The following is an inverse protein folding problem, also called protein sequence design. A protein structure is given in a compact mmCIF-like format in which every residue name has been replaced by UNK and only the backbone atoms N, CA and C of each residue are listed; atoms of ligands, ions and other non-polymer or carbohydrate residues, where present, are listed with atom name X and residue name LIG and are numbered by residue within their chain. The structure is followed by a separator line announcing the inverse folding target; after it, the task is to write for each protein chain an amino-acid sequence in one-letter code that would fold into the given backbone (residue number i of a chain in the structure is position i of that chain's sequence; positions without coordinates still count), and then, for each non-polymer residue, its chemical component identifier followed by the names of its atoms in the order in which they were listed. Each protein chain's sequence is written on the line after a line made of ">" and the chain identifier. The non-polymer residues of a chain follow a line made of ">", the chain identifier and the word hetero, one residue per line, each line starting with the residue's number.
data_IF_075676812477
#
_entry.id   IF_075676812477
#
_cell.length_a   1.000
_cell.length_b   1.000
_cell.length_c   1.000
_cell.angle_alpha   90.00
_cell.angle_beta   90.00
_cell.angle_gamma   90.00
#
_symmetry.space_group_name_H-M   'P 1'
#
loop_
_entity.id
_entity.type
_entity.pdbx_description
1 polymer ?
#
# COMPACT_ATOMS: atom_id res chain seq x y z
N UNK A 1 -12.27 -10.71 -2.58
CA UNK A 1 -11.93 -8.75 -2.92
C UNK A 1 -11.00 -8.16 -1.57
N UNK A 2 -10.04 -7.68 -2.00
CA UNK A 2 -9.02 -6.83 -1.48
C UNK A 2 -10.18 -5.55 -0.43
N UNK A 3 -10.64 -4.85 -1.03
CA UNK A 3 -11.02 -3.64 -0.76
C UNK A 3 -11.92 -4.07 0.21
N UNK A 4 -12.41 -5.21 0.92
CA UNK A 4 -13.84 -5.91 1.72
C UNK A 4 -12.91 -5.21 3.05
N UNK A 5 -11.64 -5.40 3.06
CA UNK A 5 -10.93 -4.80 4.17
C UNK A 5 -11.01 -3.11 4.58
N UNK A 6 -11.58 -3.16 3.87
CA UNK A 6 -11.67 -1.14 4.10
C UNK A 6 -13.00 -0.48 3.73
N UNK A 7 -13.98 -1.49 3.18
CA UNK A 7 -15.03 -0.96 2.40
C UNK A 7 -15.90 -1.27 3.57
N UNK A 8 -17.30 -0.57 3.84
CA UNK A 8 -18.45 -0.62 4.83
C UNK A 8 -18.54 -0.11 5.91
N UNK A 9 -17.37 0.62 6.32
CA UNK A 9 -17.58 1.61 7.62
C UNK A 9 -17.13 2.95 7.45
N UNK A 10 -16.34 3.48 7.79
CA UNK A 10 -15.81 4.96 7.94
C UNK A 10 -15.62 5.07 6.53
N UNK A 11 -14.86 4.43 5.36
CA UNK A 11 -14.57 4.47 4.13
C UNK A 11 -15.81 3.47 3.53
N UNK A 12 -16.36 4.12 2.15
CA UNK A 12 -17.52 3.18 1.37
C UNK A 12 -19.03 3.13 2.54
N UNK A 13 -18.99 3.47 3.47
CA UNK A 13 -20.02 3.30 3.97
C UNK A 13 -20.76 4.60 4.01
N UNK A 14 -20.47 5.44 3.27
CA UNK A 14 -21.99 7.12 3.98
C UNK A 14 -22.54 6.84 2.39
N UNK A 15 -23.65 8.06 2.78
CA UNK A 15 -24.43 8.48 1.50
C UNK A 15 -23.90 8.85 0.53
N UNK A 16 -22.48 9.65 0.81
CA UNK A 16 -21.32 10.07 -0.41
C UNK A 16 -20.57 8.84 -1.00
N UNK A 17 -20.33 7.99 -0.01
CA UNK A 17 -19.63 6.20 -1.34
C UNK A 17 -21.44 5.79 -2.21
N UNK A 18 -22.64 5.73 -1.53
CA UNK A 18 -23.10 5.82 -2.52
C UNK A 18 -23.62 6.08 -3.73
N UNK A 19 -23.72 7.47 -3.41
CA UNK A 19 -23.34 8.61 -4.84
C UNK A 19 -22.20 8.39 -5.71
N UNK A 20 -21.06 8.28 -5.15
CA UNK A 20 -19.89 7.86 -5.89
C UNK A 20 -19.80 5.97 -6.85
N UNK A 21 -20.58 5.53 -5.86
CA UNK A 21 -20.81 4.41 -6.51
C UNK A 21 -21.73 4.67 -7.69
N UNK A 22 -22.54 4.80 -7.57
CA UNK A 22 -24.26 5.53 -8.74
C UNK A 22 -23.35 6.18 -9.45
N UNK A 23 -22.31 7.58 -9.74
CA UNK A 23 -21.53 7.78 -10.61
C UNK A 23 -20.99 6.52 -11.15
N UNK A 24 -19.97 6.30 -10.79
CA UNK A 24 -19.03 5.12 -11.45
C UNK A 24 -20.00 4.33 -12.99
N UNK A 25 -21.10 3.99 -11.97
CA UNK A 25 -22.13 2.89 -12.78
C UNK A 25 -22.33 3.70 -13.83
N UNK A 26 -22.87 5.32 -14.31
CA UNK A 26 -23.46 5.54 -15.03
C UNK A 26 -21.93 6.04 -15.88
N UNK A 27 -20.90 5.72 -15.73
CA UNK A 27 -19.85 5.87 -16.80
C UNK A 27 -19.20 4.87 -17.82
N UNK A 28 -19.21 4.97 -18.90
CA UNK A 28 -19.60 4.18 -20.41
C UNK A 28 -17.97 3.25 -20.18
N UNK A 29 -17.35 4.33 -20.15
CA UNK A 29 -15.57 3.27 -20.14
C UNK A 29 -15.31 2.13 -18.57
N UNK A 30 -15.12 1.56 -19.56
CA UNK A 30 -14.04 0.29 -18.31
C UNK A 30 -13.00 1.03 -17.25
N UNK A 31 -12.45 1.76 -18.60
CA UNK A 31 -11.09 2.40 -17.90
C UNK A 31 -11.25 3.86 -17.53
N UNK A 32 -10.97 4.67 -16.24
CA UNK A 32 -11.54 6.03 -16.17
C UNK A 32 -10.24 6.36 -15.12
N UNK A 33 -9.61 7.80 -15.61
CA UNK A 33 -8.89 8.62 -15.24
C UNK A 33 -9.12 9.54 -13.91
N UNK A 34 -8.47 9.41 -12.78
CA UNK A 34 -8.76 10.12 -11.61
C UNK A 34 -9.28 11.36 -11.81
N UNK A 35 -8.11 12.32 -12.55
CA UNK A 35 -8.77 13.53 -13.27
C UNK A 35 -9.75 13.65 -13.74
N UNK A 36 -10.41 12.63 -14.78
CA UNK A 36 -11.83 12.75 -15.44
C UNK A 36 -12.61 12.65 -14.41
N UNK A 37 -12.89 11.69 -13.13
CA UNK A 37 -13.49 11.71 -12.22
C UNK A 37 -13.37 12.83 -11.32
N UNK A 38 -12.52 13.55 -10.99
CA UNK A 38 -11.96 14.79 -10.23
C UNK A 38 -12.95 16.24 -11.30
N UNK A 39 -12.92 15.82 -12.46
CA UNK A 39 -13.38 17.30 -13.33
C UNK A 39 -15.26 16.86 -13.37
N UNK A 40 -15.72 15.99 -13.20
CA UNK A 40 -17.05 15.40 -13.65
C UNK A 40 -17.54 15.71 -11.95
N UNK A 41 -16.89 15.47 -11.20
CA UNK A 41 -17.82 15.96 -9.79
C UNK A 41 -17.32 17.10 -9.20
N UNK A 42 -16.90 17.62 -9.73
CA UNK A 42 -16.43 18.90 -9.26
C UNK A 42 -15.01 19.13 -8.06
N UNK A 43 -14.33 17.75 -8.14
CA UNK A 43 -12.77 17.57 -6.50
C UNK A 43 -11.66 18.46 -7.62
N UNK A 44 -11.76 18.37 -8.29
CA UNK A 44 -10.81 18.94 -9.24
C UNK A 44 -10.64 20.98 -8.69
N UNK A 45 -11.42 21.21 -8.76
CA UNK A 45 -11.50 22.84 -7.68
C UNK A 45 -11.15 22.59 -6.40
N UNK A 46 -11.41 21.65 -5.54
CA UNK A 46 -10.33 21.85 -4.09
C UNK A 46 -8.94 22.12 -4.23
N UNK A 47 -8.24 21.86 -5.44
CA UNK A 47 -6.96 22.13 -5.12
C UNK A 47 -6.03 21.15 -4.61
N UNK A 48 -6.48 19.85 -4.20
CA UNK A 48 -6.01 18.83 -3.13
C UNK A 48 -6.21 19.05 -1.88
N UNK A 49 -7.45 20.08 -1.50
CA UNK A 49 -6.89 20.55 0.06
C UNK A 49 -9.26 20.16 0.33
N UNK A 50 -8.77 19.26 1.33
CA UNK A 50 -10.55 18.50 1.23
C UNK A 50 -11.42 19.05 2.98
N UNK A 51 -10.62 19.78 3.32
CA UNK A 51 -10.80 20.53 4.54
C UNK A 51 -12.07 21.05 4.85
N UNK A 52 -12.32 21.68 3.12
CA UNK A 52 -14.16 22.54 3.17
C UNK A 52 -14.19 22.14 2.13
N UNK A 53 -15.45 21.52 2.29
CA UNK A 53 -16.07 20.79 0.65
C UNK A 53 -16.67 22.08 0.33
N UNK A 54 -16.12 22.08 -1.16
CA UNK A 54 -16.65 22.90 -2.26
C UNK A 54 -17.79 23.08 -2.36
N UNK A 55 -18.84 24.35 -2.53
CA UNK A 55 -20.39 24.00 -3.44
C UNK A 55 -20.25 23.56 -4.70
N UNK A 56 -20.99 23.14 -5.28
CA UNK A 56 -21.08 22.45 -6.18
C UNK A 56 -20.50 20.87 -6.40
N UNK A 57 -20.23 20.26 -5.57
CA UNK A 57 -18.93 19.01 -5.75
C UNK A 57 -20.35 17.90 -5.90
N UNK A 58 -20.93 17.79 -7.37
CA UNK A 58 -22.21 17.25 -7.43
C UNK A 58 -22.22 16.66 -9.08
N UNK A 59 -22.89 15.73 -9.55
CA UNK A 59 -23.18 14.57 -10.63
C UNK A 59 -23.91 14.92 -11.35
N UNK A 60 -24.74 15.13 -12.46
CA UNK A 60 -26.74 14.57 -12.82
C UNK A 60 -26.23 13.21 -13.17
N UNK A 61 -27.05 12.19 -12.84
CA UNK A 61 -27.15 10.61 -13.00
C UNK A 61 -28.11 10.62 -14.90
N UNK A 62 -27.55 9.75 -15.28
CA UNK A 62 -27.94 9.91 -16.66
C UNK A 62 -29.66 9.48 -16.53
N UNK A 63 -30.36 8.96 -15.39
CA UNK A 63 -31.55 9.23 -15.36
C UNK A 63 -31.99 10.98 -15.31
N UNK A 64 -31.78 11.51 -14.93
CA UNK A 64 -31.48 13.55 -14.99
C UNK A 64 -31.72 13.39 -13.60
N UNK A 65 -31.72 12.89 -12.51
CA UNK A 65 -31.16 13.18 -10.75
C UNK A 65 -30.39 13.65 -10.95
N UNK A 66 -30.11 15.03 -10.07
CA UNK A 66 -28.92 15.54 -9.28
C UNK A 66 -28.35 15.11 -8.24
N UNK A 67 -27.38 14.03 -7.76
CA UNK A 67 -26.63 13.91 -6.84
C UNK A 67 -25.24 14.52 -6.23
N UNK A 68 -25.47 14.99 -4.96
CA UNK A 68 -24.33 16.20 -4.88
C UNK A 68 -23.45 15.03 -3.41
N UNK A 69 -22.22 15.40 -3.19
CA UNK A 69 -21.49 14.99 -2.19
C UNK A 69 -21.37 15.75 -1.01
N UNK A 70 -21.44 15.62 0.31
CA UNK A 70 -21.43 16.34 1.61
C UNK A 70 -19.99 16.60 1.58
N UNK A 71 -18.95 15.57 1.64
CA UNK A 71 -17.50 15.55 2.41
C UNK A 71 -17.01 15.01 1.03
N UNK A 72 -15.43 16.14 0.85
CA UNK A 72 -14.76 16.22 -0.12
C UNK A 72 -13.86 14.97 -0.12
N UNK A 73 -13.39 15.05 1.58
CA UNK A 73 -13.10 14.17 2.40
C UNK A 73 -13.17 12.49 1.65
N UNK A 74 -14.15 12.19 2.53
CA UNK A 74 -15.42 10.80 2.35
C UNK A 74 -15.07 10.46 0.54
N UNK A 75 -15.15 11.29 -0.17
CA UNK A 75 -14.80 10.61 -1.56
C UNK A 75 -13.79 10.59 -1.69
N UNK A 76 -12.66 10.94 -1.48
CA UNK A 76 -11.05 11.00 -1.85
C UNK A 76 -10.53 9.98 -0.84
N UNK A 77 -11.34 9.59 0.28
CA UNK A 77 -10.40 7.98 0.81
C UNK A 77 -11.16 6.73 0.18
N UNK A 78 -12.37 6.87 -0.15
CA UNK A 78 -13.37 5.65 -0.82
C UNK A 78 -12.78 5.96 -2.10
N UNK A 79 -12.29 6.57 -3.16
CA UNK A 79 -11.16 6.81 -4.39
C UNK A 79 -10.22 5.95 -4.04
N UNK A 80 -9.62 6.16 -3.09
CA UNK A 80 -8.24 6.30 -2.75
C UNK A 80 -8.10 4.35 -2.11
N UNK A 81 -9.44 3.89 -1.47
CA UNK A 81 -9.56 2.43 -1.45
C UNK A 81 -9.87 1.55 -2.91
N UNK A 82 -10.56 2.35 -3.52
CA UNK A 82 -10.93 1.45 -4.93
C UNK A 82 -9.71 1.93 -6.17
N UNK A 83 -9.36 2.64 -6.00
CA UNK A 83 -7.32 3.00 -6.30
C UNK A 83 -7.01 1.51 -6.20
N UNK A 84 -6.74 1.26 -4.46
CA UNK A 84 -6.00 0.00 -3.99
C UNK A 84 -6.69 -1.36 -4.26
N UNK A 85 -8.00 -1.32 -4.52
CA UNK A 85 -8.07 -2.54 -5.15
C UNK A 85 -7.69 -3.04 -6.93
N UNK A 86 -7.80 -1.54 -7.72
CA UNK A 86 -7.55 -1.44 -9.03
C UNK A 86 -6.02 -1.77 -8.91
N UNK A 87 -4.83 -1.58 -7.96
CA UNK A 87 -3.80 -1.79 -8.32
C UNK A 87 -3.52 -3.48 -7.80
N UNK A 88 -4.46 -3.72 -6.79
CA UNK A 88 -3.81 -4.92 -6.62
C UNK A 88 -4.99 -6.20 -7.46
N UNK A 89 -6.06 -5.80 -7.92
CA UNK A 89 -7.07 -6.93 -8.47
C UNK A 89 -7.14 -6.35 -10.09
N UNK A 90 -6.64 -5.49 -10.39
CA UNK A 90 -6.33 -4.81 -11.88
C UNK A 90 -7.56 -4.27 -12.14
N UNK A 91 -8.54 -4.15 -11.39
CA UNK A 91 -10.44 -3.82 -11.78
C UNK A 91 -10.97 -3.98 -10.56
N UNK A 92 -11.72 -3.36 -10.07
CA UNK A 92 -13.21 -3.23 -9.28
C UNK A 92 -14.22 -3.65 -9.91
N UNK A 93 -15.09 -4.72 -9.17
CA UNK A 93 -16.59 -4.69 -9.60
C UNK A 93 -17.49 -4.18 -8.51
N UNK A 94 -18.39 -3.05 -8.99
CA UNK A 94 -19.09 -2.35 -8.52
C UNK A 94 -20.24 -2.84 -7.62
N UNK A 95 -20.69 -4.20 -8.14
CA UNK A 95 -21.51 -4.86 -7.34
C UNK A 95 -20.61 -5.11 -5.53
N UNK A 96 -19.50 -5.29 -5.36
CA UNK A 96 -18.96 -5.17 -4.36
C UNK A 96 -19.35 -4.46 -3.67
N UNK A 97 -18.93 -3.07 -3.64
CA UNK A 97 -19.31 -2.28 -3.36
C UNK A 97 -20.67 -1.31 -2.92
N UNK A 98 -21.63 -1.95 -3.98
CA UNK A 98 -23.14 -1.92 -2.95
C UNK A 98 -23.77 -2.81 -3.97
N UNK A 99 -23.85 -3.69 -2.77
CA UNK A 99 -23.97 -5.58 -2.80
C UNK A 99 -25.83 -5.74 -3.63
N UNK A 100 -26.92 -4.67 -3.40
CA UNK A 100 -28.33 -4.48 -3.07
C UNK A 100 -28.77 -3.90 -4.32
N UNK A 101 -27.56 -2.94 -5.25
CA UNK A 101 -28.47 -1.72 -6.13
C UNK A 101 -27.72 -1.62 -6.91
N UNK A 102 -26.64 -2.42 -6.85
CA UNK A 102 -25.64 -2.20 -8.32
C UNK A 102 -25.72 -3.79 -9.40
N UNK A 103 -25.44 -3.81 -10.09
CA UNK A 103 -24.68 -4.62 -11.18
C UNK A 103 -23.46 -4.87 -11.56
N UNK A 104 -23.29 -6.40 -11.36
CA UNK A 104 -22.33 -6.44 -11.81
C UNK A 104 -22.13 -6.11 -13.00
N UNK A 105 -20.54 -5.19 -12.83
CA UNK A 105 -19.74 -4.34 -13.87
C UNK A 105 -18.24 -4.39 -13.01
N UNK A 106 -17.01 -4.15 -14.04
CA UNK A 106 -15.96 -4.49 -13.86
C UNK A 106 -15.55 -2.76 -14.25
N UNK A 107 -14.73 -1.97 -13.82
CA UNK A 107 -14.06 -0.83 -14.43
C UNK A 107 -12.54 -1.13 -13.21
N UNK A 108 -11.93 0.09 -14.08
CA UNK A 108 -10.43 -0.09 -13.89
C UNK A 108 -10.60 1.62 -13.48
N UNK A 109 -10.10 2.33 -11.93
CA UNK A 109 -9.49 3.61 -11.47
C UNK A 109 -8.05 3.61 -12.14
N UNK A 110 -7.54 4.82 -12.77
CA UNK A 110 -6.27 5.02 -12.99
C UNK A 110 -5.46 6.35 -12.67
N UNK A 111 -4.72 6.40 -11.68
CA UNK A 111 -3.94 7.49 -11.76
C UNK A 111 -2.40 7.83 -11.90
N UNK A 112 -1.97 9.25 -12.62
CA UNK A 112 -0.92 9.47 -12.58
C UNK A 112 -0.09 9.34 -11.23
N UNK A 113 1.46 9.09 -11.10
CA UNK A 113 2.36 9.09 -10.18
C UNK A 113 2.25 10.87 -9.28
N UNK A 114 1.89 11.86 -10.39
CA UNK A 114 1.55 13.21 -9.51
C UNK A 114 0.58 13.15 -8.56
N UNK A 115 -0.81 12.33 -9.25
CA UNK A 115 -2.24 12.40 -9.17
C UNK A 115 -1.92 11.28 -7.52
N UNK A 116 -1.21 10.20 -7.16
CA UNK A 116 -1.07 9.22 -6.33
C UNK A 116 -0.04 10.22 -5.46
N UNK A 117 0.61 11.31 -5.71
CA UNK A 117 1.53 11.54 -4.45
C UNK A 117 0.75 12.45 -4.03
N UNK A 118 -0.33 13.86 -4.45
CA UNK A 118 -1.30 14.50 -4.35
C UNK A 118 -2.44 14.18 -3.40
N UNK A 119 -2.96 12.44 -3.71
CA UNK A 119 -3.86 12.01 -3.16
C UNK A 119 -3.36 11.75 -1.63
N UNK A 120 -1.93 11.27 -1.78
CA UNK A 120 -1.21 10.33 -0.44
C UNK A 120 -0.91 12.17 1.03
N UNK A 121 -0.84 12.75 0.02
CA UNK A 121 -0.23 14.50 0.59
C UNK A 121 -1.63 14.63 1.46
N UNK A 122 -2.92 14.69 0.99
CA UNK A 122 -4.04 15.13 1.33
C UNK A 122 -4.64 13.74 2.33
N UNK A 123 -4.46 12.73 2.04
CA UNK A 123 -4.66 11.95 3.07
C UNK A 123 -3.78 11.64 4.48
N UNK A 124 -2.56 12.54 4.35
CA UNK A 124 -1.64 12.69 5.23
C UNK A 124 -1.81 13.88 6.27
N UNK A 125 -2.46 15.01 5.10
CA UNK A 125 -2.90 15.92 5.75
C UNK A 125 -4.44 15.77 6.79
N UNK A 126 -4.96 14.82 6.42
CA UNK A 126 -6.51 14.65 6.89
C UNK A 126 -5.77 13.83 8.64
N UNK A 127 -4.81 12.42 8.53
CA UNK A 127 -4.50 11.77 9.41
C UNK A 127 -3.72 13.10 10.62
N UNK A 128 -2.91 14.25 10.33
CA UNK A 128 -2.75 14.71 11.12
C UNK A 128 -3.73 16.10 11.84
N UNK A 129 -4.42 15.94 11.76
CA UNK A 129 -5.53 16.92 11.88
C UNK A 129 -7.14 16.79 11.09
N UNK A 130 -7.67 15.45 11.54
CA UNK A 130 -8.85 15.60 11.03
C UNK A 130 -9.77 16.09 11.83
N UNK A 131 -9.68 16.78 12.88
CA UNK A 131 -10.97 18.28 13.33
C UNK A 131 -10.47 19.19 12.81
N UNK A 132 -9.86 19.46 11.60
CA UNK A 132 -9.96 20.77 10.79
C UNK A 132 -10.93 20.44 9.61
N UNK A 133 -11.25 19.15 9.55
CA UNK A 133 -12.33 18.97 8.59
C UNK A 133 -13.44 19.14 8.89
N UNK A 134 -14.42 19.54 7.53
CA UNK A 134 -16.38 19.46 7.43
C UNK A 134 -16.06 18.66 8.27
N UNK A 135 -16.37 17.32 7.59
CA UNK A 135 -16.91 15.84 8.22
C UNK A 135 -17.09 15.82 9.84
N UNK A 136 -15.82 16.17 10.34
CA UNK A 136 -15.71 15.84 11.48
C UNK A 136 -17.17 17.02 12.48
N UNK A 137 -17.67 17.82 11.99
CA UNK A 137 -18.91 18.41 12.39
C UNK A 137 -20.15 17.11 12.75
N UNK A 138 -19.67 16.56 12.10
CA UNK A 138 -21.14 14.96 12.02
C UNK A 138 -20.85 13.89 12.89
N UNK A 139 -19.78 13.90 13.22
CA UNK A 139 -18.84 12.48 14.01
C UNK A 139 -18.52 13.27 15.24
N UNK A 140 -18.71 12.15 16.28
CA UNK A 140 -17.68 12.31 17.29
C UNK A 140 -16.32 12.26 17.36
N UNK A 141 -15.80 12.67 18.48
CA UNK A 141 -14.54 13.33 18.85
C UNK A 141 -13.18 11.62 18.55
N UNK A 142 -14.43 10.65 18.74
CA UNK A 142 -13.70 9.46 19.01
C UNK A 142 -13.68 8.81 17.11
N UNK A 143 -14.87 8.79 17.00
CA UNK A 143 -15.06 8.30 15.69
C UNK A 143 -14.33 9.45 14.39
N UNK A 144 -13.93 10.65 14.49
CA UNK A 144 -13.21 10.97 13.79
C UNK A 144 -11.79 10.53 13.44
N UNK A 145 -11.36 10.20 14.87
CA UNK A 145 -9.56 9.43 15.17
C UNK A 145 -9.99 8.05 14.57
N UNK A 146 -10.70 7.50 14.85
CA UNK A 146 -11.01 5.92 14.57
C UNK A 146 -10.94 6.12 12.70
N UNK A 147 -11.62 6.78 12.19
CA UNK A 147 -11.67 7.07 10.65
C UNK A 147 -10.55 7.75 10.05
N UNK A 148 -9.53 8.53 10.93
CA UNK A 148 -7.93 9.05 10.59
C UNK A 148 -7.17 7.47 10.58
N UNK A 149 -7.50 6.63 11.81
CA UNK A 149 -6.81 5.78 11.66
C UNK A 149 -7.02 4.93 10.20
N UNK A 150 -8.14 4.46 10.14
CA UNK A 150 -8.43 3.78 8.96
C UNK A 150 -8.02 4.38 7.27
N UNK A 151 -7.89 5.54 7.64
CA UNK A 151 -7.28 6.61 6.28
C UNK A 151 -5.98 6.53 6.40
N UNK A 152 -5.12 6.38 7.60
CA UNK A 152 -3.50 6.06 7.65
C UNK A 152 -3.40 4.53 7.28
N UNK A 153 -4.01 3.51 7.45
CA UNK A 153 -3.84 2.14 7.36
C UNK A 153 -4.11 1.96 5.75
N UNK A 154 -4.77 3.02 5.04
CA UNK A 154 -5.50 2.50 3.60
C UNK A 154 -4.42 3.22 3.11
N UNK A 155 -4.16 4.63 3.13
CA UNK A 155 -2.60 5.00 2.95
C UNK A 155 -1.61 4.65 2.55
N UNK A 156 -1.10 3.68 3.74
CA UNK A 156 0.11 3.34 4.16
C UNK A 156 0.25 2.19 3.10
N UNK A 157 -0.95 1.39 2.60
CA UNK A 157 -1.10 -0.12 1.91
C UNK A 157 -1.00 0.79 0.35
N UNK A 158 -1.82 1.29 0.34
CA UNK A 158 -1.70 1.76 -1.30
C UNK A 158 -0.56 2.83 -1.69
N UNK A 159 0.20 3.08 -0.72
CA UNK A 159 1.54 4.18 -1.05
C UNK A 159 2.76 3.38 -0.68
N UNK A 160 2.74 3.01 0.31
CA UNK A 160 3.91 2.45 1.05
C UNK A 160 4.54 1.00 0.65
N UNK A 161 3.36 0.26 0.05
CA UNK A 161 3.81 -1.01 -0.22
C UNK A 161 4.54 -1.07 -1.40
N UNK A 162 5.47 -1.96 -1.41
CA UNK A 162 6.81 -2.30 -2.64
C UNK A 162 5.82 -2.13 -3.82
N UNK A 163 6.07 -1.72 -4.97
CA UNK A 163 5.70 -2.20 -6.11
C UNK A 163 4.12 -1.38 -7.07
N UNK A 164 3.46 -0.43 -5.85
CA UNK A 164 2.15 -0.17 -6.66
C UNK A 164 2.20 0.91 -7.28
N UNK A 165 3.28 1.95 -7.27
CA UNK A 165 3.25 2.79 -7.83
C UNK A 165 4.73 3.03 -9.11
N UNK A 166 5.56 2.28 -9.15
CA UNK A 166 6.64 1.40 -9.95
C UNK A 166 6.66 1.51 -11.21
N UNK A 167 7.05 2.83 -12.11
CA UNK A 167 7.16 3.11 -13.60
C UNK A 167 8.23 1.66 -13.46
N UNK A 168 7.90 0.47 -14.04
CA UNK A 168 9.08 -0.63 -14.00
C UNK A 168 9.32 -0.53 -15.65
N UNK A 169 11.05 -0.60 -15.34
CA UNK A 169 11.62 -1.03 -16.82
C UNK A 169 11.18 -1.62 -17.40
N UNK A 170 11.25 -3.08 -17.06
CA UNK A 170 10.10 -3.85 -18.15
C UNK A 170 8.80 -3.76 -17.86
N UNK A 171 7.74 -3.75 -18.60
CA UNK A 171 6.18 -3.20 -18.65
C UNK A 171 5.91 -5.00 -18.91
N UNK A 172 4.54 -4.48 -18.16
CA UNK A 172 4.22 -6.13 -17.43
C UNK A 172 3.39 -6.94 -18.88
N UNK A 173 3.42 -6.24 -19.96
CA UNK A 173 2.80 -6.37 -21.47
C UNK A 173 3.89 -7.09 -22.22
N UNK A 174 5.51 -6.62 -21.41
CA UNK A 174 6.86 -7.10 -22.36
C UNK A 174 7.46 -8.01 -21.67
N UNK A 175 6.96 -8.68 -20.07
CA UNK A 175 7.27 -9.64 -19.35
C UNK A 175 7.26 -11.11 -20.61
N UNK A 176 7.99 -11.49 -20.47
CA UNK A 176 8.51 -13.00 -21.23
C UNK A 176 8.51 -14.15 -20.25
N UNK A 177 8.43 -15.42 -20.42
CA UNK A 177 8.52 -16.43 -19.44
C UNK A 177 9.87 -17.05 -19.83
N UNK A 178 10.07 -17.11 -18.98
CA UNK A 178 11.95 -17.21 -19.57
C UNK A 178 12.48 -18.55 -18.55
N UNK A 179 11.86 -18.65 -17.47
CA UNK A 179 12.36 -19.99 -16.65
C UNK A 179 11.30 -21.05 -16.63
N UNK A 180 10.84 -21.77 -18.30
CA UNK A 180 9.47 -22.43 -18.20
C UNK A 180 9.79 -23.60 -17.14
N UNK A 181 10.62 -24.59 -16.74
CA UNK A 181 11.10 -25.43 -16.35
C UNK A 181 11.72 -24.94 -14.86
N UNK A 182 11.65 -24.40 -14.05
CA UNK A 182 11.34 -24.02 -12.95
C UNK A 182 10.58 -24.62 -11.88
N UNK A 183 11.29 -25.46 -11.15
CA UNK A 183 10.60 -25.88 -10.24
C UNK A 183 10.73 -25.36 -8.38
N UNK A 184 9.42 -25.25 -7.84
CA UNK A 184 9.97 -25.10 -6.18
C UNK A 184 9.24 -23.42 -6.41
N UNK A 185 9.94 -22.45 -5.02
CA UNK A 185 9.54 -21.21 -4.65
C UNK A 185 9.74 -20.82 -5.75
N UNK A 186 9.48 -19.46 -6.33
CA UNK A 186 9.73 -18.66 -7.49
C UNK A 186 9.90 -16.95 -6.77
N UNK A 187 9.55 -17.03 -5.45
CA UNK A 187 9.63 -15.69 -4.81
C UNK A 187 11.28 -15.30 -4.52
N UNK A 188 11.84 -13.88 -4.35
CA UNK A 188 12.84 -13.11 -4.47
C UNK A 188 12.50 -11.94 -4.27
N UNK A 189 13.70 -11.11 -3.51
CA UNK A 189 13.51 -10.06 -3.50
C UNK A 189 14.86 -9.07 -4.28
N UNK A 190 14.55 -7.79 -5.08
CA UNK A 190 15.23 -6.93 -5.61
C UNK A 190 14.99 -5.64 -5.77
N UNK A 191 16.27 -4.93 -5.61
CA UNK A 191 16.08 -3.34 -5.51
C UNK A 191 15.57 -2.97 -6.40
N UNK A 192 15.39 -1.42 -5.98
CA UNK A 192 14.42 -0.37 -7.27
C UNK A 192 15.52 -0.40 -8.90
N UNK A 193 16.93 -0.34 -7.72
CA UNK A 193 17.43 0.36 -9.18
C UNK A 193 17.58 -1.01 -10.03
N UNK A 194 17.07 -2.13 -10.27
CA UNK A 194 17.19 -2.74 -11.49
C UNK A 194 15.96 -2.98 -11.82
N UNK A 195 14.51 -3.31 -11.31
CA UNK A 195 13.13 -3.29 -11.12
C UNK A 195 12.97 -1.56 -11.99
N UNK A 196 13.72 -0.43 -11.45
CA UNK A 196 12.73 0.36 -11.94
C UNK A 196 13.30 1.55 -12.83
N UNK A 197 14.83 1.68 -12.09
CA UNK A 197 15.94 2.49 -12.77
C UNK A 197 16.17 1.53 -14.04
N UNK A 198 16.26 0.34 -14.08
CA UNK A 198 17.00 -0.84 -15.46
C UNK A 198 18.41 -0.74 -15.38
N UNK A 199 19.11 -0.49 -13.90
CA UNK A 199 20.02 -1.52 -13.85
C UNK A 199 19.85 -2.25 -13.65
N UNK A 200 21.60 -3.51 -14.40
CA UNK A 200 22.11 -4.74 -14.52
C UNK A 200 22.07 -4.96 -12.91
N UNK A 201 21.68 -6.34 -12.88
CA UNK A 201 22.11 -6.68 -11.19
C UNK A 201 23.75 -7.06 -11.19
N UNK A 202 24.40 -6.49 -10.14
CA UNK A 202 25.50 -6.24 -10.24
C UNK A 202 26.15 -7.12 -8.63
N UNK A 203 25.21 -7.49 -8.12
CA UNK A 203 25.70 -8.24 -7.21
C UNK A 203 24.39 -9.25 -6.71
N UNK A 204 24.47 -11.01 -6.29
CA UNK A 204 23.19 -11.17 -5.86
C UNK A 204 23.99 -12.26 -5.13
N UNK A 205 22.98 -12.62 -4.07
CA UNK A 205 23.10 -13.99 -3.18
C UNK A 205 21.85 -14.86 -3.37
N UNK A 206 22.03 -16.15 -2.72
CA UNK A 206 21.79 -16.93 -2.46
C UNK A 206 21.29 -17.44 -0.91
N UNK A 207 20.52 -17.22 0.06
CA UNK A 207 20.51 -17.88 1.57
C UNK A 207 19.29 -18.76 1.77
N UNK A 208 18.90 -19.50 2.57
CA UNK A 208 18.25 -20.00 3.18
C UNK A 208 16.73 -19.89 2.68
N UNK A 209 16.04 -20.37 2.39
CA UNK A 209 14.21 -19.89 2.36
C UNK A 209 13.42 -19.34 3.40
N UNK A 210 13.18 -18.56 3.24
CA UNK A 210 12.48 -17.91 4.63
C UNK A 210 10.80 -18.34 4.16
N UNK A 211 10.34 -19.08 4.46
CA UNK A 211 9.27 -19.91 4.09
C UNK A 211 8.88 -20.71 2.76
N UNK A 212 7.70 -21.05 2.39
CA UNK A 212 7.43 -21.73 1.00
C UNK A 212 7.27 -20.73 -0.59
N UNK A 213 7.37 -19.64 -0.07
CA UNK A 213 6.87 -18.91 -1.50
C UNK A 213 8.42 -18.21 -1.91
N UNK A 214 9.74 -18.26 -0.56
CA UNK A 214 11.04 -17.57 -1.43
C UNK A 214 11.89 -18.69 -1.74
N UNK A 215 12.62 -18.09 -2.26
CA UNK A 215 13.68 -18.74 -3.40
C UNK A 215 15.10 -18.92 -2.54
N UNK A 216 15.17 -17.45 -1.63
CA UNK A 216 16.57 -17.98 -1.07
C UNK A 216 17.27 -16.45 -1.82
N UNK A 217 17.12 -16.34 -3.22
CA UNK A 217 17.91 -15.00 -4.01
C UNK A 217 17.02 -13.66 -3.59
N UNK A 218 18.16 -13.19 -3.89
CA UNK A 218 18.49 -11.39 -3.16
C UNK A 218 18.98 -10.81 -4.23
N UNK A 219 18.78 -9.54 -4.94
CA UNK A 219 19.49 -9.17 -5.98
C UNK A 219 19.38 -7.52 -5.90
N UNK A 220 21.03 -6.68 -6.07
CA UNK A 220 21.02 -5.77 -5.99
C UNK A 220 21.81 -5.44 -7.19
N UNK A 221 22.10 -4.03 -7.53
CA UNK A 221 22.22 -3.53 -8.36
C UNK A 221 24.20 -3.41 -8.32
N UNK A 222 24.61 -3.73 -7.19
CA UNK A 222 26.03 -3.25 -6.44
C UNK A 222 26.55 -2.24 -6.11
N UNK A 223 25.59 -1.17 -6.28
CA UNK A 223 26.10 0.38 -6.31
C UNK A 223 25.18 1.30 -5.25
N UNK A 224 24.12 0.73 -4.23
CA UNK A 224 23.22 0.79 -3.39
C UNK A 224 24.59 1.37 -2.02
N UNK A 225 23.79 2.58 -1.81
CA UNK A 225 24.30 3.20 -0.74
C UNK A 225 23.50 2.28 0.86
N UNK A 226 23.95 2.26 2.07
CA UNK A 226 23.76 2.04 2.80
C UNK A 226 22.50 2.70 3.23
N UNK A 227 22.31 3.99 3.07
CA UNK A 227 21.20 4.60 3.54
C UNK A 227 20.14 4.22 2.14
N UNK A 228 20.46 3.92 1.90
CA UNK A 228 18.96 3.06 0.06
C UNK A 228 19.10 2.30 0.72
N UNK A 229 19.56 0.81 1.25
CA UNK A 229 19.29 -0.22 2.19
C UNK A 229 18.58 -0.12 2.81
N UNK A 230 18.46 0.73 3.54
CA UNK A 230 17.66 1.01 5.08
C UNK A 230 16.51 1.33 4.80
N UNK A 231 16.29 2.00 3.53
CA UNK A 231 15.08 2.58 3.18
C UNK A 231 14.10 1.59 2.41
N UNK A 232 12.63 0.97 3.24
CA UNK A 232 12.09 -0.17 3.30
C UNK A 232 11.28 -0.41 2.00
N UNK A 233 11.28 1.15 1.42
CA UNK A 233 10.84 1.39 -0.28
C UNK A 233 11.65 1.10 -1.55
N UNK A 234 12.98 1.02 -1.42
CA UNK A 234 13.62 1.11 -2.59
C UNK A 234 14.30 -0.65 -2.76
N UNK A 235 13.59 -1.39 -2.06
CA UNK A 235 13.69 -3.08 -2.43
C UNK A 235 12.28 -2.95 -2.80
N UNK A 236 11.46 -4.66 -3.16
CA UNK A 236 10.46 -5.45 -3.09
C UNK A 236 10.40 -6.61 -3.40
N UNK A 237 9.19 -7.26 -3.34
CA UNK A 237 9.18 -9.00 -3.79
C UNK A 237 8.74 -8.71 -4.92
N UNK A 238 9.35 -10.21 -6.00
CA UNK A 238 9.13 -10.26 -7.20
C UNK A 238 9.27 -11.87 -7.48
N UNK A 239 9.11 -12.38 -9.24
CA UNK A 239 8.98 -13.13 -9.23
C UNK A 239 10.66 -13.63 -9.87
N UNK A 240 11.20 -14.86 -9.34
CA UNK A 240 12.26 -15.06 -10.56
C UNK A 240 12.56 -14.57 -11.70
N UNK A 241 11.37 -14.96 -12.68
CA UNK A 241 11.08 -14.57 -14.15
C UNK A 241 10.97 -13.15 -14.04
N UNK A 242 10.53 -12.40 -13.25
CA UNK A 242 10.62 -10.74 -13.49
C UNK A 242 11.64 -10.78 -13.43
N UNK A 243 12.26 -10.37 -12.57
CA UNK A 243 13.96 -10.08 -12.54
C UNK A 243 14.60 -11.01 -13.83
N UNK A 244 14.45 -11.83 -14.49
CA UNK A 244 15.32 -12.62 -15.60
C UNK A 244 15.22 -12.05 -16.84
N UNK A 245 13.72 -11.21 -16.73
CA UNK A 245 13.20 -10.22 -17.87
C UNK A 245 14.09 -8.67 -17.83
N UNK A 246 14.40 -8.34 -16.63
CA UNK A 246 14.94 -7.37 -15.97
C UNK A 246 16.52 -7.33 -16.57
N UNK A 247 17.30 -8.41 -16.26
CA UNK A 247 18.29 -9.27 -16.24
C UNK A 247 18.88 -10.71 -16.40
N UNK A 248 18.42 -11.25 -17.62
CA UNK A 248 18.97 -12.79 -18.53
C UNK A 248 20.40 -13.10 -18.63
N UNK A 249 20.81 -12.40 -17.65
CA UNK A 249 22.40 -12.92 -17.42
C UNK A 249 21.98 -13.87 -15.87
N UNK A 250 21.07 -13.64 -15.20
CA UNK A 250 20.91 -14.22 -13.89
C UNK A 250 21.05 -15.91 -13.84
N UNK A 251 20.22 -16.05 -15.07
CA UNK A 251 19.25 -17.44 -15.31
C UNK A 251 20.70 -18.45 -15.27
N UNK A 252 21.87 -18.39 -15.86
CA UNK A 252 22.48 -19.69 -15.29
C UNK A 252 22.88 -20.10 -13.81
N UNK A 253 22.92 -18.78 -12.82
CA UNK A 253 22.68 -19.14 -11.62
C UNK A 253 21.71 -19.45 -10.81
N UNK A 254 20.83 -19.23 -11.16
CA UNK A 254 19.36 -19.62 -10.18
C UNK A 254 19.37 -21.25 -9.66
N UNK A 255 20.23 -21.58 -10.48
CA UNK A 255 20.41 -23.25 -9.90
C UNK A 255 21.38 -23.45 -8.84
N UNK A 256 22.38 -22.34 -8.72
CA UNK A 256 23.08 -22.66 -7.73
C UNK A 256 22.35 -22.77 -6.07
N UNK A 257 23.14 -24.03 -5.15
CA UNK A 257 22.64 -24.32 -4.25
C UNK A 257 22.99 -23.43 -2.91
N UNK A 258 22.30 -22.63 -2.20
CA UNK A 258 22.36 -22.06 -1.15
C UNK A 258 23.18 -22.58 0.15
N UNK A 259 23.98 -21.74 0.58
CA UNK A 259 24.21 -20.40 0.52
C UNK A 259 25.00 -20.47 -1.11
N UNK A 260 25.06 -19.15 -1.34
CA UNK A 260 25.93 -18.35 -2.01
C UNK A 260 26.11 -16.98 -2.37
N UNK A 261 26.93 -16.53 -3.55
CA UNK A 261 26.97 -15.09 -3.62
C UNK A 261 27.74 -15.18 -4.71
N UNK A 262 27.58 -13.91 -6.11
CA UNK A 262 28.15 -13.62 -7.33
C UNK A 262 27.66 -12.05 -7.21
N UNK A 263 29.35 -11.58 -7.75
CA UNK A 263 29.75 -10.08 -8.10
C UNK A 263 29.87 -9.88 -9.32
N UNK A 264 29.50 -9.19 -10.31
CA UNK A 264 29.81 -8.55 -11.91
C UNK A 264 31.31 -8.29 -11.83
N UNK A 265 31.56 -8.72 -12.33
CA UNK A 265 32.89 -8.27 -12.71
C UNK A 265 33.28 -6.86 -13.71
N UNK A 266 34.39 -6.43 -14.36
CA UNK A 266 34.27 -4.66 -15.01
C UNK A 266 34.20 -5.09 -16.16
N UNK A 267 34.22 -6.55 -16.72
CA UNK A 267 33.96 -7.25 -18.03
C UNK A 267 32.19 -7.75 -18.28
N UNK A 268 31.61 -7.30 -17.40
CA UNK A 268 29.95 -7.66 -17.19
C UNK A 268 29.70 -9.57 -16.90
N UNK A 269 30.81 -10.09 -16.46
CA UNK A 269 30.64 -11.85 -15.77
C UNK A 269 30.49 -11.64 -14.40
N UNK A 270 29.45 -12.57 -13.91
CA UNK A 270 29.48 -12.89 -12.89
C UNK A 270 30.82 -14.23 -12.44
N UNK A 271 31.11 -13.33 -11.32
CA UNK A 271 31.85 -14.45 -10.60
C UNK A 271 31.57 -14.68 -8.98
N UNK A 272 31.59 -15.85 -8.62
CA UNK A 272 31.33 -16.79 -7.68
C UNK A 272 31.92 -15.64 -6.77
N UNK A 273 31.78 -16.11 -5.32
CA UNK A 273 32.17 -15.12 -4.20
C UNK A 273 32.59 -16.33 -3.57
N UNK A 274 33.96 -16.97 -3.08
CA UNK A 274 34.51 -18.31 -2.20
C UNK A 274 34.10 -17.80 -1.25
N UNK A 275 33.54 -19.07 -0.30
CA UNK A 275 32.88 -18.88 1.68
C UNK A 275 32.50 -17.64 1.70
N UNK A 276 31.29 -17.27 0.71
CA UNK A 276 30.53 -16.40 1.46
C UNK A 276 29.66 -16.99 2.34
N UNK A 277 28.99 -16.06 3.38
CA UNK A 277 28.55 -16.55 4.48
C UNK A 277 27.31 -15.34 4.51
N UNK A 278 25.77 -15.42 4.79
CA UNK A 278 24.93 -14.82 5.22
C UNK A 278 25.67 -14.09 6.36
N UNK A 279 25.40 -12.63 6.83
CA UNK A 279 25.72 -12.34 7.88
C UNK A 279 24.38 -12.30 9.01
N UNK A 280 25.49 -13.07 10.00
CA UNK A 280 24.84 -13.47 11.65
C UNK A 280 23.77 -12.56 12.33
N UNK A 281 24.08 -11.46 11.61
CA UNK A 281 23.14 -9.98 12.66
C UNK A 281 21.85 -10.21 12.41
N UNK A 282 21.21 -10.55 11.28
CA UNK A 282 20.23 -10.63 10.96
C UNK A 282 19.34 -11.60 12.02
N UNK A 283 19.33 -12.43 12.18
CA UNK A 283 18.57 -12.61 13.40
C UNK A 283 18.52 -12.38 14.83
N UNK A 284 19.44 -11.40 15.11
CA UNK A 284 19.56 -10.63 16.59
C UNK A 284 18.30 -9.20 16.33
N UNK A 285 18.10 -8.75 14.94
CA UNK A 285 17.34 -7.48 14.91
C UNK A 285 16.14 -7.97 14.75
N UNK A 286 15.81 -9.14 14.19
CA UNK A 286 14.44 -9.47 14.30
C UNK A 286 13.93 -9.88 15.43
N UNK A 287 14.79 -10.44 16.14
CA UNK A 287 14.27 -11.24 17.71
C UNK A 287 14.41 -9.82 18.06
N UNK A 288 14.98 -9.03 18.50
CA UNK A 288 15.02 -7.27 19.19
C UNK A 288 13.68 -7.06 18.32
N UNK A 289 13.07 -6.48 17.32
CA UNK A 289 11.93 -5.94 17.11
C UNK A 289 10.99 -6.58 17.29
N UNK A 290 10.67 -8.44 17.70
CA UNK A 290 9.72 -8.36 18.26
C UNK A 290 9.42 -8.14 19.68
N UNK A 291 10.93 -8.21 20.38
CA UNK A 291 10.81 -7.79 22.04
C UNK A 291 10.07 -6.45 21.75
N UNK A 292 10.76 -5.65 21.42
CA UNK A 292 10.44 -3.84 20.90
C UNK A 292 8.95 -4.14 21.07
N UNK A 293 8.36 -4.59 19.80
CA UNK A 293 6.82 -4.66 19.63
C UNK A 293 5.65 -5.47 20.92
N UNK A 294 6.44 -6.53 21.29
CA UNK A 294 6.02 -6.90 22.82
C UNK A 294 6.11 -6.01 24.15
N UNK A 295 7.29 -5.36 24.03
CA UNK A 295 7.36 -4.61 25.24
C UNK A 295 6.32 -3.29 24.98
N UNK A 296 6.41 -2.40 23.71
CA UNK A 296 5.11 -1.69 23.25
C UNK A 296 3.60 -1.93 23.53
N UNK A 297 3.64 -3.11 23.40
CA UNK A 297 2.28 -3.83 23.38
C UNK A 297 1.98 -3.71 25.06
N UNK A 298 3.02 -4.10 25.84
CA UNK A 298 2.66 -4.52 27.68
C UNK A 298 2.37 -2.44 28.41
N UNK A 299 3.50 -1.57 27.66
CA UNK A 299 3.82 -0.54 27.69
C UNK A 299 1.82 0.30 27.49
N UNK A 300 1.64 -0.07 26.28
CA UNK A 300 0.29 0.38 26.05
C UNK A 300 -0.59 -0.01 26.81
N UNK A 301 -0.81 -1.34 27.03
CA UNK A 301 -1.89 -1.91 28.09
C UNK A 301 -1.64 -1.44 29.83
N UNK A 302 -0.49 -1.14 29.95
CA UNK A 302 -0.10 -0.48 31.09
C UNK A 302 -1.05 1.04 31.26
N UNK A 303 -0.66 1.58 29.90
CA UNK A 303 -1.04 3.17 30.01
C UNK A 303 -2.77 2.83 30.07
N UNK A 304 -3.19 2.36 29.14
CA UNK A 304 -4.70 1.84 29.05
C UNK A 304 -5.17 1.60 30.61
N UNK A 305 -4.78 0.45 31.17
CA UNK A 305 -5.04 0.79 32.63
C UNK A 305 -4.97 1.85 33.60
N UNK A 306 -3.68 2.22 33.72
CA UNK A 306 -3.79 3.89 34.49
C UNK A 306 -4.56 4.53 33.93
N UNK A 307 -5.20 5.07 32.36
CA UNK A 307 -5.55 6.01 32.18
C UNK A 307 -7.85 5.67 33.13
N UNK A 308 -7.65 4.04 32.59
CA UNK A 308 -8.43 3.32 33.02
C UNK A 308 -9.20 3.96 35.34
N UNK A 309 -7.80 3.53 35.50
CA UNK A 309 -7.92 3.77 37.20
C UNK A 309 -7.87 5.00 37.38
N UNK A 310 -6.91 6.33 36.51
CA UNK A 310 -7.32 8.02 36.97
C UNK A 310 -8.93 8.57 36.51
N UNK A 311 -9.75 7.59 35.29
CA UNK A 311 -10.82 7.91 35.15
C UNK A 311 -11.96 7.81 36.71
N UNK A 312 -11.19 6.59 37.82
CA UNK A 312 -12.40 6.75 38.62
C UNK A 312 -11.98 7.40 39.48
N UNK A 313 -13.01 8.29 40.26
CA UNK A 313 -13.49 8.96 40.56
C UNK A 313 -12.55 8.89 42.08
N UNK A 314 -12.16 9.83 43.27
CA UNK A 314 -10.89 9.25 44.26
C UNK A 314 -11.57 8.80 45.41
N UNK A 315 -13.13 9.09 45.46
CA UNK A 315 -13.72 8.22 46.85
C UNK A 315 -14.32 7.02 46.21
N UNK A 316 -14.17 6.84 45.33
CA UNK A 316 -14.17 5.33 44.36
C UNK A 316 -13.08 4.31 44.41
N UNK A 317 -12.02 4.75 44.60
CA UNK A 317 -10.83 3.57 44.35
C UNK A 317 -10.30 3.24 45.57
N UNK A 318 -10.39 1.59 45.73
CA UNK A 318 -10.23 1.02 46.68
C UNK A 318 -8.49 1.08 46.65
N UNK A 319 -8.11 0.44 48.11
CA UNK A 319 -6.27 0.47 47.89
C UNK A 319 -5.69 -0.73 47.49
N UNK A 320 -6.22 -1.23 46.52
CA UNK A 320 -5.85 -2.63 46.18
C UNK A 320 -5.63 -1.91 44.44
N UNK A 321 -6.41 -0.95 43.99
CA UNK A 321 -6.11 -0.53 42.97
C UNK A 321 -5.24 0.94 43.01
N UNK A 322 -4.76 1.24 44.05
CA UNK A 322 -3.58 2.42 43.83
C UNK A 322 -2.16 1.09 44.55
N UNK A 323 -1.98 0.12 44.36
CA UNK A 323 -0.86 -0.75 44.39
C UNK A 323 -0.50 -1.39 43.20
N UNK A 324 -1.22 -1.40 41.90
CA UNK A 324 -0.83 -1.91 40.70
C UNK A 324 -0.36 -0.76 39.90
#
# INVERSE_FOLDING_TARGET
>A
MYIKKYWGNFIGGSDDSLNLVAFLEDQKQEEIPLSEIFAKIGLDKQNWDFRQTVEYLEFTHSNGVEMDFHFASDVVTDLAAILLECSVSGSVNLQDLDEYNTPARRIRITATPEEYDAMNKAMADFVQDPLSYDISEMMGKDEITDMAYQVEMLRKELYESPGRNRNYHVKAEDVKHLLPDWEGADGCIATNRITVEGCKVGYCYREEPDGGWDSGWRFTAGDESEAYMDAPNNAGIYKLNTICNDDPDIIPLLHTLAPCAFERDENGVFQQIKDWKPDEDEEETDMDILKQCQKWHEESKQHKIIDALEAIPAEERTPEMDSE
#
